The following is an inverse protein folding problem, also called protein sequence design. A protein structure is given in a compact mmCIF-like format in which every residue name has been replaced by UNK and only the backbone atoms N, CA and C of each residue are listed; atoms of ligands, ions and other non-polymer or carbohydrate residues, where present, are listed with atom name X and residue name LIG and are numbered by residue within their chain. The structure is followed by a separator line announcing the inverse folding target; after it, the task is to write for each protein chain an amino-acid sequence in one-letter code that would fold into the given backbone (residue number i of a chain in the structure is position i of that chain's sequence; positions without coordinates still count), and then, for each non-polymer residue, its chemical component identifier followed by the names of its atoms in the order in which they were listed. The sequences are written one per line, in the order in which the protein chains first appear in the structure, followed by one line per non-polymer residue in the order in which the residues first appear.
data_IF_789037921710
#
_entry.id   IF_789037921710
#
_cell.length_a   1.000
_cell.length_b   1.000
_cell.length_c   1.000
_cell.angle_alpha   90.00
_cell.angle_beta   90.00
_cell.angle_gamma   90.00
#
_symmetry.space_group_name_H-M   'P 1'
#
loop_
_entity.id
_entity.type
_entity.pdbx_description
1 polymer ?
#
# COMPACT_ATOMS: atom_id res chain seq x y z
N UNK A 1 19.58 -18.08 15.89
CA UNK A 1 18.71 -17.14 16.21
C UNK A 1 19.12 -15.88 16.28
N UNK A 2 18.68 -14.88 16.32
CA UNK A 2 19.04 -13.25 16.19
C UNK A 2 18.65 -13.12 17.90
N UNK A 3 20.28 -12.46 18.63
CA UNK A 3 20.25 -13.05 20.07
C UNK A 3 19.79 -11.43 20.99
N UNK A 4 19.64 -10.64 20.25
CA UNK A 4 19.03 -9.19 20.46
C UNK A 4 17.40 -8.64 19.75
N UNK A 5 16.36 -8.78 20.52
CA UNK A 5 14.80 -8.24 20.20
C UNK A 5 15.67 -6.61 19.69
N UNK A 6 15.55 -5.89 18.73
CA UNK A 6 15.29 -4.70 18.78
C UNK A 6 14.25 -4.28 19.13
N UNK A 7 14.18 -3.57 20.15
CA UNK A 7 13.14 -2.71 20.61
C UNK A 7 12.87 -1.25 19.72
N UNK A 8 12.12 -1.74 18.56
CA UNK A 8 11.32 -0.74 17.73
C UNK A 8 10.09 -0.38 17.79
N UNK A 9 9.69 1.19 18.03
CA UNK A 9 8.76 1.77 18.63
C UNK A 9 8.09 0.73 17.07
N UNK A 10 7.19 -0.38 16.77
CA UNK A 10 6.31 -0.15 15.74
C UNK A 10 5.02 0.30 15.48
N UNK A 11 5.56 1.50 14.86
CA UNK A 11 4.50 1.98 14.36
C UNK A 11 3.54 2.00 13.10
N UNK A 12 2.54 1.98 13.35
CA UNK A 12 1.48 1.23 12.11
C UNK A 12 2.02 1.70 10.91
N UNK A 13 1.95 0.85 9.66
CA UNK A 13 2.16 1.81 8.38
C UNK A 13 1.26 2.88 7.75
N UNK A 14 0.38 2.90 8.09
CA UNK A 14 -0.85 4.27 7.57
C UNK A 14 0.10 5.47 8.31
N UNK A 15 0.51 4.68 9.94
CA UNK A 15 0.82 6.82 10.38
C UNK A 15 2.20 6.99 9.90
N UNK A 16 3.02 6.51 8.78
CA UNK A 16 4.15 6.56 8.46
C UNK A 16 4.06 7.31 7.18
N UNK A 17 4.06 8.96 6.75
CA UNK A 17 4.29 9.05 5.61
C UNK A 17 4.84 8.60 4.34
N UNK A 18 6.10 8.47 4.57
CA UNK A 18 7.32 7.33 3.73
C UNK A 18 6.03 6.54 2.95
N UNK A 19 5.60 5.91 3.72
CA UNK A 19 4.93 4.64 3.71
C UNK A 19 3.51 4.73 2.56
N UNK A 20 2.91 6.24 2.62
CA UNK A 20 1.67 6.41 1.95
C UNK A 20 1.66 5.88 0.38
N UNK A 21 0.82 4.88 -0.08
CA UNK A 21 0.34 4.88 -1.61
C UNK A 21 1.47 3.86 -1.72
N UNK A 22 2.15 2.83 -0.87
CA UNK A 22 3.36 1.67 -1.10
C UNK A 22 2.80 0.71 -1.27
N UNK A 23 1.64 0.35 -0.07
CA UNK A 23 1.02 -0.71 0.15
C UNK A 23 -0.53 -0.41 -0.10
N UNK A 24 -1.46 -1.88 -0.51
CA UNK A 24 -2.30 -2.13 -0.57
C UNK A 24 -2.98 -2.31 0.44
N UNK A 25 -4.38 -2.36 0.68
CA UNK A 25 -5.37 -2.37 2.26
C UNK A 25 -5.49 -3.73 2.89
N UNK A 26 -4.84 -3.41 3.88
CA UNK A 26 -4.96 -4.37 4.87
C UNK A 26 -6.53 -5.06 5.02
N UNK A 27 -6.29 -6.54 4.16
CA UNK A 27 -7.81 -7.07 4.19
C UNK A 27 -8.20 -7.54 5.69
N UNK A 28 -7.59 -7.14 6.59
CA UNK A 28 -8.16 -7.02 8.12
C UNK A 28 -8.78 -5.56 8.93
N UNK A 29 -8.40 -4.77 8.08
CA UNK A 29 -8.57 -3.26 8.08
C UNK A 29 -9.62 -2.39 6.95
N UNK A 30 -11.16 -2.86 6.71
CA UNK A 30 -11.84 -2.21 5.84
C UNK A 30 -11.77 -0.73 5.85
N UNK A 31 -11.91 -0.04 5.17
CA UNK A 31 -12.45 -0.66 3.24
C UNK A 31 -11.41 -0.80 2.62
N UNK A 32 -12.06 -2.14 1.83
CA UNK A 32 -11.12 -2.32 0.50
C UNK A 32 -10.68 -1.66 -0.19
N UNK A 33 -11.85 -0.84 -0.57
CA UNK A 33 -11.53 0.36 -1.40
C UNK A 33 -10.56 1.43 -1.73
N UNK A 34 -10.00 1.85 -0.12
CA UNK A 34 -8.71 2.70 -0.08
C UNK A 34 -7.91 2.77 1.01
N UNK A 35 -7.24 3.21 1.71
CA UNK A 35 -5.99 3.06 1.90
C UNK A 35 -5.87 4.75 2.81
N UNK A 36 -5.91 4.45 4.26
CA UNK A 36 -5.50 5.54 5.27
C UNK A 36 -3.64 5.72 4.81
N UNK A 37 -3.78 7.06 4.70
CA UNK A 37 -2.36 7.42 4.71
C UNK A 37 -2.22 8.53 5.87
N UNK A 38 -1.09 8.65 6.11
CA UNK A 38 -0.40 10.26 6.50
C UNK A 38 0.58 10.87 5.35
N UNK A 39 -0.08 12.09 5.30
CA UNK A 39 0.10 13.48 4.47
C UNK A 39 1.66 13.81 5.05
N UNK A 40 1.93 15.02 3.81
CA UNK A 40 2.87 16.22 4.75
C UNK A 40 1.99 17.24 5.51
N UNK A 41 2.95 17.58 6.41
CA UNK A 41 3.13 17.95 8.01
C UNK A 41 1.58 17.21 8.64
N UNK A 42 1.68 16.23 8.39
CA UNK A 42 1.29 15.23 9.67
C UNK A 42 -0.61 15.48 9.35
N UNK A 43 -0.82 15.68 8.10
CA UNK A 43 -2.46 16.09 7.85
C UNK A 43 -2.69 14.24 7.33
N UNK A 44 -3.83 13.66 7.90
CA UNK A 44 -4.20 12.16 7.06
C UNK A 44 -5.23 12.41 5.97
N UNK A 45 -5.20 11.51 5.07
CA UNK A 45 -5.99 11.41 3.73
C UNK A 45 -6.41 9.96 3.54
N UNK A 46 -6.91 9.86 2.86
CA UNK A 46 -7.29 8.50 1.97
C UNK A 46 -7.01 8.14 0.44
N UNK A 47 -6.09 7.06 0.37
CA UNK A 47 -5.91 6.50 -1.41
C UNK A 47 -7.03 5.67 -1.92
N UNK A 48 -7.30 5.87 -3.03
CA UNK A 48 -8.46 4.93 -3.53
C UNK A 48 -7.51 3.68 -4.23
N UNK A 49 -7.53 2.36 -4.05
CA UNK A 49 -7.44 1.64 -4.81
C UNK A 49 -8.08 1.64 -6.15
N UNK A 50 -7.63 1.69 -7.11
CA UNK A 50 -8.22 1.69 -8.38
C UNK A 50 -7.83 0.67 -9.28
N UNK A 51 -8.61 -0.02 -9.77
CA UNK A 51 -8.84 -1.20 -10.86
C UNK A 51 -7.97 -0.50 -12.42
N UNK A 52 -7.34 -0.89 -12.96
CA UNK A 52 -6.90 -0.22 -14.36
C UNK A 52 -6.14 -1.35 -15.48
N UNK A 53 -5.75 -0.84 -16.53
CA UNK A 53 -5.18 -1.39 -17.64
C UNK A 53 -3.76 -1.44 -16.91
N UNK A 54 -3.28 -2.43 -17.19
CA UNK A 54 -1.64 -3.00 -16.87
C UNK A 54 -1.07 -2.28 -17.93
N UNK A 55 0.22 -1.43 -17.27
CA UNK A 55 1.23 -0.80 -18.30
C UNK A 55 1.82 -1.52 -18.91
N UNK A 56 2.01 -1.52 -20.65
CA UNK A 56 2.64 -2.57 -21.70
C UNK A 56 3.70 -2.75 -21.25
N UNK A 57 4.58 -1.67 -20.02
CA UNK A 57 6.20 -2.75 -19.94
C UNK A 57 5.76 -3.85 -18.80
N UNK A 58 4.84 -3.90 -18.09
CA UNK A 58 4.47 -4.87 -17.32
C UNK A 58 3.78 -6.00 -17.65
N UNK A 59 2.98 -5.84 -19.04
CA UNK A 59 2.05 -6.83 -19.65
C UNK A 59 2.15 -8.15 -19.68
N UNK A 60 3.65 -8.42 -19.66
CA UNK A 60 4.29 -9.73 -20.16
C UNK A 60 4.78 -10.39 -18.60
N UNK A 61 4.08 -9.97 -17.68
CA UNK A 61 4.71 -10.52 -15.98
C UNK A 61 3.33 -11.30 -16.18
N UNK A 62 3.63 -12.93 -15.42
CA UNK A 62 2.43 -13.63 -15.45
C UNK A 62 1.30 -13.40 -14.30
N UNK A 63 1.68 -12.89 -13.43
CA UNK A 63 0.13 -11.85 -12.46
C UNK A 63 -0.06 -11.04 -13.29
N UNK A 64 -0.22 -10.86 -14.13
CA UNK A 64 -0.78 -9.47 -14.98
C UNK A 64 -1.27 -10.02 -16.33
N UNK A 65 -1.92 -11.77 -16.41
CA UNK A 65 -2.20 -12.22 -17.69
C UNK A 65 -3.35 -12.06 -17.64
N UNK A 66 -4.97 -11.65 -16.79
CA UNK A 66 -5.95 -10.91 -16.71
C UNK A 66 -5.77 -9.03 -17.51
N UNK A 67 -4.31 -8.63 -17.31
CA UNK A 67 -4.64 -7.05 -18.34
C UNK A 67 -4.81 -6.62 -17.41
N UNK A 68 -5.18 -6.43 -16.18
CA UNK A 68 -5.49 -5.47 -14.77
C UNK A 68 -4.87 -5.71 -13.62
N UNK A 69 -4.61 -4.35 -13.07
CA UNK A 69 -4.21 -4.51 -11.65
C UNK A 69 -4.76 -3.63 -11.20
N UNK A 70 -4.38 -3.67 -9.67
CA UNK A 70 -5.06 -2.89 -8.81
C UNK A 70 -3.93 -1.21 -8.45
N UNK A 71 -3.70 -0.54 -8.20
CA UNK A 71 -3.17 0.70 -7.72
C UNK A 71 -3.82 1.21 -6.57
N UNK A 72 -2.78 2.30 -5.83
CA UNK A 72 -3.19 2.69 -4.80
C UNK A 72 -3.32 4.42 -4.98
N UNK A 73 -3.74 5.52 -5.14
CA UNK A 73 -3.65 6.85 -5.70
C UNK A 73 -4.93 7.34 -5.37
#
# INVERSE_FOLDING_TARGET
SLQHPVLAQRQAYYAQSFMAGRFHPNPYHPPADRVSVTLRFGRSGWLHVRRERVPQRFAHFPQYANGVWSVVR
#
